data_IF_520053283439
#
_entry.id   IF_520053283439
#
_cell.length_a   1.000
_cell.length_b   1.000
_cell.length_c   1.000
_cell.angle_alpha   90.00
_cell.angle_beta   90.00
_cell.angle_gamma   90.00
#
_symmetry.space_group_name_H-M   'P 1'
#
loop_
_entity.id
_entity.type
_entity.pdbx_description
1 polymer ?
#
# COMPACT_ATOMS: atom_id res chain seq x y z
N UNK A 1 56.83 -10.47 -20.26
CA UNK A 1 56.19 -9.84 -19.82
C UNK A 1 54.79 -10.62 -19.84
N UNK A 2 54.15 -11.33 -19.25
CA UNK A 2 52.55 -11.67 -19.41
C UNK A 2 52.74 -12.98 -18.49
N UNK A 3 52.74 -12.97 -17.43
CA UNK A 3 52.63 -14.49 -16.32
C UNK A 3 50.67 -14.47 -16.30
N UNK A 4 50.03 -14.86 -16.94
CA UNK A 4 48.60 -15.22 -16.85
C UNK A 4 48.48 -15.48 -15.44
N UNK A 5 47.92 -14.54 -14.31
CA UNK A 5 47.89 -14.73 -13.11
C UNK A 5 46.93 -16.58 -12.98
N UNK A 6 47.95 -17.40 -12.12
CA UNK A 6 47.52 -18.81 -11.98
C UNK A 6 45.92 -19.39 -12.42
N UNK A 7 45.87 -20.47 -12.00
CA UNK A 7 44.81 -20.68 -12.40
C UNK A 7 43.86 -20.59 -10.53
N UNK A 8 44.88 -21.29 -10.26
CA UNK A 8 44.56 -20.85 -8.29
C UNK A 8 44.65 -19.67 -7.70
N UNK A 9 44.82 -18.13 -8.40
CA UNK A 9 44.50 -16.98 -8.07
C UNK A 9 42.93 -16.59 -8.74
N UNK A 10 42.54 -17.42 -9.84
CA UNK A 10 41.30 -16.81 -10.36
C UNK A 10 40.24 -17.69 -9.82
N UNK A 11 40.27 -18.76 -8.91
CA UNK A 11 40.01 -19.89 -8.41
C UNK A 11 39.36 -18.94 -6.76
N UNK A 12 40.84 -18.56 -6.02
CA UNK A 12 40.84 -17.56 -4.85
C UNK A 12 40.05 -16.80 -4.87
N UNK A 13 39.66 -15.70 -6.18
CA UNK A 13 39.30 -14.90 -6.20
C UNK A 13 37.76 -14.77 -6.55
N UNK A 14 37.45 -15.66 -6.94
CA UNK A 14 35.69 -16.32 -7.26
C UNK A 14 35.36 -16.80 -5.85
N UNK A 15 36.24 -17.81 -5.05
CA UNK A 15 35.95 -18.23 -3.64
C UNK A 15 35.85 -16.70 -3.07
N UNK A 16 36.49 -16.07 -2.65
CA UNK A 16 36.75 -14.89 -1.75
C UNK A 16 35.23 -13.82 -2.61
N UNK A 17 35.10 -14.04 -3.51
CA UNK A 17 33.70 -13.18 -3.95
C UNK A 17 32.68 -13.84 -3.58
N UNK A 18 32.56 -15.15 -3.56
CA UNK A 18 31.52 -15.87 -2.79
C UNK A 18 31.43 -15.55 -1.19
N UNK A 19 32.82 -15.90 -1.10
CA UNK A 19 32.80 -15.35 0.37
C UNK A 19 32.55 -14.12 1.15
N UNK A 20 32.69 -13.03 0.38
CA UNK A 20 32.18 -11.91 0.60
C UNK A 20 30.68 -11.38 0.33
N UNK A 21 30.48 -11.78 -0.29
CA UNK A 21 28.61 -12.11 -1.06
C UNK A 21 27.99 -12.63 0.40
N UNK A 22 28.43 -13.96 1.21
CA UNK A 22 27.95 -14.97 1.86
C UNK A 22 28.49 -14.11 3.22
N UNK A 23 29.32 -13.29 3.27
CA UNK A 23 29.22 -12.23 4.42
C UNK A 23 28.45 -11.34 4.25
N UNK A 24 27.53 -11.32 3.79
CA UNK A 24 26.58 -10.25 3.73
C UNK A 24 25.81 -11.23 4.86
N UNK A 25 25.62 -9.96 6.02
CA UNK A 25 25.12 -10.60 7.31
C UNK A 25 23.42 -11.23 6.90
N UNK A 26 23.17 -12.12 7.42
CA UNK A 26 21.87 -12.66 7.25
C UNK A 26 20.54 -11.93 7.03
N UNK A 27 20.90 -11.01 7.80
CA UNK A 27 19.98 -9.77 7.57
C UNK A 27 20.02 -8.76 6.37
N UNK A 28 21.36 -8.44 5.96
CA UNK A 28 21.33 -7.77 4.60
C UNK A 28 20.83 -8.88 3.29
N UNK A 29 21.13 -9.96 3.48
CA UNK A 29 20.76 -10.71 2.46
C UNK A 29 18.85 -11.14 2.38
N UNK A 30 18.05 -11.36 3.78
CA UNK A 30 17.33 -10.88 4.17
C UNK A 30 16.00 -9.91 3.81
N UNK A 31 17.34 -8.84 3.85
CA UNK A 31 16.73 -6.99 3.33
C UNK A 31 16.22 -7.09 1.79
N UNK A 32 17.93 -7.46 1.24
CA UNK A 32 17.92 -7.47 -0.24
C UNK A 32 16.69 -7.96 -0.70
N UNK A 33 16.57 -9.44 -0.39
CA UNK A 33 15.37 -10.34 -1.15
C UNK A 33 14.19 -9.93 -0.92
N UNK A 34 13.81 -9.38 0.23
CA UNK A 34 12.57 -8.59 0.41
C UNK A 34 12.26 -7.21 -0.21
N UNK A 35 13.10 -6.57 -0.70
CA UNK A 35 13.07 -5.07 -1.27
C UNK A 35 13.25 -5.52 -3.01
N UNK A 36 13.97 -6.18 -3.46
CA UNK A 36 13.91 -6.79 -4.80
C UNK A 36 12.64 -7.39 -4.81
N UNK A 37 11.80 -7.81 -4.06
CA UNK A 37 10.37 -8.49 -4.54
C UNK A 37 9.33 -7.33 -4.70
N UNK A 38 9.57 -6.52 -3.28
CA UNK A 38 8.59 -5.41 -3.25
C UNK A 38 8.72 -4.61 -4.07
N UNK A 39 9.99 -4.24 -4.97
CA UNK A 39 10.63 -3.44 -6.14
C UNK A 39 10.06 -4.01 -7.47
N UNK A 40 10.05 -5.40 -7.63
CA UNK A 40 9.77 -6.01 -8.73
C UNK A 40 7.79 -5.96 -9.25
N UNK A 41 7.64 -6.38 -7.77
CA UNK A 41 5.93 -6.77 -7.93
C UNK A 41 5.11 -5.76 -7.71
N UNK A 42 5.60 -4.57 -6.81
CA UNK A 42 4.41 -3.75 -6.12
C UNK A 42 4.64 -2.82 -6.86
N UNK A 43 5.85 -2.18 -7.35
CA UNK A 43 7.25 -0.75 -7.67
C UNK A 43 7.11 -0.04 -6.39
N UNK A 44 7.07 -0.62 -5.03
CA UNK A 44 7.49 -0.07 -3.72
C UNK A 44 9.20 -0.17 -3.67
N UNK A 45 9.50 1.17 -3.09
CA UNK A 45 11.46 1.04 -2.53
C UNK A 45 10.81 0.84 -1.06
N UNK A 46 11.38 0.08 -0.50
CA UNK A 46 11.62 -0.54 1.44
C UNK A 46 13.13 -0.06 1.33
N UNK A 47 13.04 0.61 2.70
CA UNK A 47 14.24 1.18 3.19
C UNK A 47 14.39 0.24 4.62
N UNK A 48 15.81 -0.34 4.86
CA UNK A 48 15.99 -0.97 5.98
C UNK A 48 14.89 -0.58 7.17
N UNK A 49 15.23 0.65 7.98
CA UNK A 49 14.80 1.00 8.79
C UNK A 49 13.36 0.66 8.93
N UNK A 50 12.52 1.58 7.89
CA UNK A 50 10.84 1.04 7.38
C UNK A 50 10.81 -0.01 7.80
N UNK A 51 11.25 -1.39 7.36
CA UNK A 51 11.11 -2.73 7.31
C UNK A 51 11.21 -3.35 8.64
N UNK A 52 12.23 -2.92 9.53
CA UNK A 52 12.12 -3.29 10.71
C UNK A 52 11.08 -2.56 11.25
N UNK A 53 11.23 -0.95 11.46
CA UNK A 53 9.72 -0.69 12.43
C UNK A 53 8.37 -1.54 11.71
N UNK A 54 8.10 -1.41 10.65
CA UNK A 54 7.01 -2.08 9.77
C UNK A 54 6.94 -3.61 10.69
N UNK A 55 7.69 -4.41 10.87
CA UNK A 55 7.43 -5.72 11.25
C UNK A 55 7.45 -5.58 13.14
N UNK A 56 8.45 -4.49 13.63
CA UNK A 56 7.86 -4.33 15.04
C UNK A 56 6.93 -3.66 15.04
N UNK A 57 6.26 -3.17 14.42
CA UNK A 57 4.80 -2.64 14.29
C UNK A 57 3.59 -3.70 14.66
N UNK A 58 4.24 -4.54 13.19
CA UNK A 58 3.17 -5.55 13.42
C UNK A 58 2.93 -7.13 14.49
N UNK A 59 4.27 -6.54 15.14
CA UNK A 59 4.26 -7.64 16.00
C UNK A 59 3.93 -7.07 17.24
N UNK A 60 4.28 -5.67 17.87
CA UNK A 60 3.40 -5.05 18.72
C UNK A 60 2.03 -5.02 19.08
N UNK A 61 1.48 -4.86 17.54
CA UNK A 61 0.10 -5.02 17.60
C UNK A 61 -0.87 -6.25 17.14
N UNK A 62 0.10 -7.36 17.54
CA UNK A 62 -0.20 -8.60 17.62
C UNK A 62 -0.52 -9.02 19.03
N UNK A 63 0.82 -8.36 19.68
CA UNK A 63 1.02 -8.93 21.06
C UNK A 63 -0.25 -7.83 22.03
N UNK A 64 -0.25 -6.43 21.56
CA UNK A 64 -0.56 -5.58 22.57
C UNK A 64 -1.98 -4.64 22.09
N UNK A 65 -2.28 -5.31 20.77
CA UNK A 65 -3.30 -4.34 20.06
C UNK A 65 -4.18 -5.36 19.22
N UNK A 66 -5.14 -4.51 18.43
CA UNK A 66 -6.15 -5.03 17.10
C UNK A 66 -5.08 -6.12 15.93
N UNK A 67 -5.16 -6.76 15.22
CA UNK A 67 -4.13 -7.24 14.76
C UNK A 67 -4.15 -6.35 13.25
N UNK A 68 -3.07 -6.16 12.36
CA UNK A 68 -3.05 -5.39 11.42
C UNK A 68 -4.08 -5.24 10.38
N UNK A 69 -4.24 -6.50 10.12
CA UNK A 69 -4.83 -7.52 9.26
C UNK A 69 -6.81 -6.69 9.32
N UNK A 70 -7.08 -7.07 10.98
CA UNK A 70 -8.24 -6.35 11.66
C UNK A 70 -8.43 -5.23 11.16
N UNK A 71 -7.45 -4.70 11.23
CA UNK A 71 -7.14 -2.50 11.59
C UNK A 71 -7.92 -2.64 9.80
N UNK A 72 -6.81 -3.30 8.83
CA UNK A 72 -7.02 -2.75 7.18
C UNK A 72 -8.84 -3.19 6.82
N UNK A 73 -9.11 -4.36 7.17
CA UNK A 73 -10.49 -4.26 7.01
C UNK A 73 -11.37 -3.52 7.41
N UNK A 74 -11.56 -3.17 8.29
CA UNK A 74 -12.17 -2.44 8.90
C UNK A 74 -11.74 -0.73 8.76
N UNK A 75 -11.01 -0.63 8.32
CA UNK A 75 -10.26 0.73 6.85
C UNK A 75 -11.04 0.73 6.15
N UNK A 76 -10.71 -0.15 5.15
CA UNK A 76 -11.48 -0.55 3.90
C UNK A 76 -12.93 -0.32 3.67
N UNK A 77 -13.48 -0.83 4.61
CA UNK A 77 -15.02 -1.01 4.82
C UNK A 77 -15.21 0.39 5.62
N UNK A 78 -14.57 1.02 6.04
CA UNK A 78 -15.60 2.38 6.63
C UNK A 78 -14.99 3.35 5.39
N UNK A 79 -14.20 2.93 4.26
CA UNK A 79 -14.16 4.17 3.56
C UNK A 79 -14.81 3.44 2.12
N UNK A 80 -15.32 2.38 1.80
CA UNK A 80 -16.71 1.94 1.12
C UNK A 80 -17.95 2.23 1.82
N UNK A 81 -18.43 2.49 2.99
CA UNK A 81 -19.38 2.69 3.65
C UNK A 81 -19.47 4.84 3.50
N UNK A 82 -17.99 5.05 3.72
CA UNK A 82 -18.10 6.44 3.75
C UNK A 82 -18.66 6.96 1.87
N UNK A 83 -17.66 6.51 1.11
CA UNK A 83 -18.09 6.78 -0.42
C UNK A 83 -19.66 6.27 -0.81
N UNK A 84 -20.24 5.37 0.10
CA UNK A 84 -21.75 4.76 -0.40
C UNK A 84 -22.49 6.33 0.41
N UNK A 85 -22.14 6.80 1.26
CA UNK A 85 -22.94 7.19 2.24
C UNK A 85 -23.24 8.71 1.67
N UNK A 86 -21.97 9.00 1.02
CA UNK A 86 -21.60 10.25 0.12
C UNK A 86 -22.14 10.84 -1.22
N UNK A 87 -22.04 8.92 -1.81
CA UNK A 87 -23.01 8.82 -3.59
C UNK A 87 -24.53 9.13 -2.69
N UNK A 88 -25.16 8.49 -1.78
CA UNK A 88 -26.38 8.66 -1.58
C UNK A 88 -26.91 9.84 -1.19
N UNK A 89 -25.97 10.59 -0.39
CA UNK A 89 -26.34 11.93 0.13
C UNK A 89 -26.64 12.54 -1.00
N UNK A 90 -25.63 12.84 -1.82
CA UNK A 90 -25.96 13.52 -3.20
C UNK A 90 -27.09 12.99 -4.24
N UNK A 91 -27.49 11.90 -4.38
CA UNK A 91 -28.23 11.45 -4.60
C UNK A 91 -29.68 11.80 -4.31
N UNK A 92 -29.77 11.92 -3.03
CA UNK A 92 -31.06 12.27 -2.33
C UNK A 92 -31.25 13.58 -2.59
N UNK A 93 -30.61 14.10 -2.37
CA UNK A 93 -29.94 15.93 -2.37
C UNK A 93 -30.41 16.51 -3.52
N UNK A 94 -30.18 15.78 -4.78
CA UNK A 94 -30.73 15.62 -6.52
C UNK A 94 -32.42 15.44 -6.19
N UNK A 95 -32.62 14.50 -6.16
CA UNK A 95 -34.19 14.66 -5.87
C UNK A 95 -35.11 14.98 -4.87
N UNK A 96 -34.38 15.72 -3.86
CA UNK A 96 -34.96 16.54 -3.30
C UNK A 96 -35.00 18.02 -3.84
N UNK A 97 -34.17 18.32 -4.51
CA UNK A 97 -34.13 19.69 -5.21
C UNK A 97 -35.28 19.63 -6.47
N UNK A 98 -34.97 18.10 -7.34
CA UNK A 98 -35.71 18.10 -8.50
C UNK A 98 -37.86 18.31 -7.85
N UNK A 99 -37.69 17.90 -6.79
CA UNK A 99 -39.33 17.47 -5.75
C UNK A 99 -39.69 18.79 -5.99
N UNK A 100 -39.04 19.93 -5.81
CA UNK A 100 -38.80 21.49 -4.81
C UNK A 100 -39.14 22.43 -6.14
N UNK A 101 -38.68 21.50 -7.55
CA UNK A 101 -38.86 22.42 -8.84
C UNK A 101 -40.26 22.20 -9.47
N UNK A 102 -40.30 20.96 -8.78
CA UNK A 102 -41.48 20.24 -9.66
C UNK A 102 -43.14 20.89 -9.07
N UNK A 103 -42.59 20.71 -7.78
CA UNK A 103 -43.70 21.46 -6.85
C UNK A 103 -44.17 23.01 -7.43
N UNK A 104 -43.33 23.99 -7.19
CA UNK A 104 -42.97 25.21 -7.75
C UNK A 104 -43.60 25.51 -8.78
N UNK A 105 -43.42 24.73 -9.83
CA UNK A 105 -43.88 24.71 -11.41
C UNK A 105 -45.05 24.40 -11.52
N UNK A 106 -45.82 23.59 -10.13
CA UNK A 106 -47.55 23.30 -10.49
C UNK A 106 -48.39 24.60 -9.96
N UNK A 107 -47.55 25.15 -8.56
CA UNK A 107 -47.66 26.57 -7.93
C UNK A 107 -48.25 27.57 -8.60
N UNK A 108 -47.25 27.73 -9.52
CA UNK A 108 -47.31 29.09 -10.01
C UNK A 108 -48.12 28.76 -11.64
N UNK A 109 -48.33 27.23 -12.17
CA UNK A 109 -49.20 27.13 -12.86
C UNK A 109 -50.92 27.27 -12.63
N UNK A 110 -50.98 26.71 -11.47
CA UNK A 110 -52.32 27.23 -10.90
C UNK A 110 -52.78 28.58 -10.66
N UNK A 111 -52.20 29.25 -10.19
CA UNK A 111 -51.98 30.66 -10.25
C UNK A 111 -52.14 31.25 -11.88
N UNK A 112 -51.81 30.69 -12.31
CA UNK A 112 -52.28 31.88 -13.85
C UNK A 112 -53.42 31.27 -14.48
N UNK A 113 -54.00 30.03 -13.47
CA UNK A 113 -55.69 30.12 -14.02
C UNK A 113 -56.37 30.37 -13.59
N UNK A 114 -56.28 31.25 -12.23
CA UNK A 114 -57.15 31.51 -11.73
C UNK A 114 -57.68 33.74 -12.10
#
# INVERSE_FOLDING_TARGET
MGTFGDTSDIISSTVDKIITTVNETQDAFIFSTLSSYAAEQYNITVEKEELVRAIQLIRMSREYGPSIGERWATATQNAAELDRAYKKGLQDGIQEARKRLENTFKEEKNDFRD
#
